data_IF_332362319692
#
_entry.id   IF_332362319692
#
_cell.length_a   1.000
_cell.length_b   1.000
_cell.length_c   1.000
_cell.angle_alpha   90.00
_cell.angle_beta   90.00
_cell.angle_gamma   90.00
#
_symmetry.space_group_name_H-M   'P 1'
#
loop_
_entity.id
_entity.type
_entity.pdbx_description
1 polymer ?
#
# COMPACT_ATOMS: atom_id res chain seq x y z
N UNK A 1 17.78 -5.96 -8.86
CA UNK A 1 17.17 -4.95 -9.62
C UNK A 1 16.27 -5.21 -10.81
N UNK A 2 15.08 -4.23 -11.11
CA UNK A 2 14.31 -4.67 -12.16
C UNK A 2 13.49 -3.91 -12.58
N UNK A 3 12.88 -2.75 -13.61
CA UNK A 3 12.90 -2.11 -14.00
C UNK A 3 10.91 -2.68 -13.57
N UNK A 4 10.00 -1.59 -13.14
CA UNK A 4 8.34 -1.85 -12.94
C UNK A 4 8.09 -0.98 -13.81
N UNK A 5 7.88 0.02 -13.36
CA UNK A 5 7.00 0.84 -14.26
C UNK A 5 7.67 2.14 -15.12
N UNK A 6 6.83 2.29 -16.33
CA UNK A 6 6.85 3.63 -16.82
C UNK A 6 6.01 4.52 -17.78
N UNK A 7 6.27 5.48 -17.85
CA UNK A 7 4.71 6.66 -18.40
C UNK A 7 5.90 6.62 -19.93
N UNK A 8 4.29 6.03 -21.14
CA UNK A 8 4.99 6.95 -22.13
C UNK A 8 4.15 7.42 -23.14
N UNK A 9 4.52 9.22 -23.68
CA UNK A 9 3.39 9.70 -24.36
C UNK A 9 3.45 8.74 -25.70
N UNK A 10 2.06 8.64 -26.04
CA UNK A 10 1.22 8.32 -27.74
C UNK A 10 0.75 9.83 -28.06
N UNK A 11 0.01 9.37 -29.35
CA UNK A 11 -0.51 10.32 -30.05
C UNK A 11 -2.21 10.58 -29.19
N UNK A 12 -2.31 9.04 -28.07
CA UNK A 12 -3.57 9.33 -27.94
C UNK A 12 -4.01 9.79 -26.48
N UNK A 13 -2.35 9.52 -25.71
CA UNK A 13 -2.36 10.20 -24.71
C UNK A 13 -1.09 9.07 -23.99
N UNK A 14 -1.43 9.19 -22.37
CA UNK A 14 -0.13 8.44 -21.91
C UNK A 14 -0.61 7.00 -21.95
N UNK A 15 0.53 6.29 -22.01
CA UNK A 15 0.27 4.88 -21.79
C UNK A 15 1.19 4.66 -20.46
N UNK A 16 0.87 3.35 -19.46
CA UNK A 16 1.44 3.38 -18.02
C UNK A 16 1.98 2.16 -19.14
N UNK A 17 3.11 1.78 -18.36
CA UNK A 17 4.18 0.83 -19.19
C UNK A 17 4.65 -0.26 -17.86
N UNK A 18 3.73 -1.33 -17.95
CA UNK A 18 4.57 -2.83 -16.68
C UNK A 18 5.71 -3.18 -17.58
N UNK A 19 6.85 -3.63 -16.55
CA UNK A 19 7.77 -4.28 -17.31
C UNK A 19 7.56 -5.21 -16.22
N UNK A 20 6.90 -5.79 -15.54
CA UNK A 20 6.71 -7.07 -14.35
C UNK A 20 7.79 -6.92 -12.80
N UNK A 21 8.42 -6.27 -13.11
CA UNK A 21 9.33 -5.65 -12.45
C UNK A 21 9.14 -6.60 -10.91
N UNK A 22 7.73 -6.41 -10.60
CA UNK A 22 7.41 -6.47 -8.87
C UNK A 22 7.64 -8.27 -8.58
N UNK A 23 6.46 -8.77 -10.09
CA UNK A 23 6.45 -9.92 -10.10
C UNK A 23 7.71 -10.54 -10.29
N UNK A 24 8.42 -10.47 -10.94
CA UNK A 24 10.08 -10.94 -10.96
C UNK A 24 10.65 -10.94 -9.26
N UNK A 25 10.51 -9.95 -8.85
CA UNK A 25 11.32 -10.15 -7.28
C UNK A 25 10.26 -11.08 -6.30
N UNK A 26 9.42 -11.27 -6.62
CA UNK A 26 8.42 -12.10 -5.78
C UNK A 26 8.31 -13.47 -6.56
N UNK A 27 9.03 -13.60 -7.93
CA UNK A 27 9.01 -15.03 -7.89
C UNK A 27 10.21 -15.43 -7.54
N UNK A 28 11.69 -15.06 -6.95
CA UNK A 28 12.66 -15.13 -6.34
C UNK A 28 12.42 -14.96 -5.23
N UNK A 29 11.46 -15.04 -4.47
CA UNK A 29 11.42 -15.48 -3.31
C UNK A 29 11.02 -16.93 -2.60
N UNK A 30 11.99 -17.56 -1.74
CA UNK A 30 11.13 -18.74 -0.97
C UNK A 30 10.26 -18.23 -0.87
N UNK A 31 9.05 -19.37 -0.81
CA UNK A 31 7.72 -19.31 -0.43
C UNK A 31 7.05 -18.61 -0.43
N UNK A 32 6.83 -17.65 -1.56
CA UNK A 32 6.64 -16.02 -1.75
C UNK A 32 4.50 -16.05 -0.87
N UNK A 33 4.41 -17.04 -0.89
CA UNK A 33 2.17 -17.45 -0.52
C UNK A 33 2.63 -17.01 1.41
N UNK A 34 3.93 -17.89 1.43
CA UNK A 34 4.11 -17.60 2.99
C UNK A 34 4.94 -16.40 3.79
N UNK A 35 5.45 -15.73 2.94
CA UNK A 35 6.57 -14.45 3.32
C UNK A 35 5.57 -13.13 3.07
N UNK A 36 5.50 -12.19 4.01
CA UNK A 36 4.55 -11.15 4.44
C UNK A 36 6.14 -9.84 4.27
N UNK A 37 6.20 -8.95 2.92
CA UNK A 37 6.86 -8.34 2.97
C UNK A 37 6.79 -7.25 3.24
N UNK A 38 7.34 -6.04 3.59
CA UNK A 38 7.38 -4.65 4.46
C UNK A 38 8.03 -4.22 2.64
N UNK A 39 7.44 -3.05 2.36
CA UNK A 39 7.51 -1.87 1.08
C UNK A 39 7.91 -1.03 1.79
N UNK A 40 9.14 -0.46 0.99
CA UNK A 40 9.63 1.31 1.65
C UNK A 40 9.89 1.89 -0.34
N UNK A 41 9.24 2.76 0.17
CA UNK A 41 9.63 3.43 -1.30
C UNK A 41 10.46 4.87 -1.12
N UNK A 42 11.71 4.74 -1.85
CA UNK A 42 12.36 5.96 -2.19
C UNK A 42 12.57 6.54 -2.64
N UNK A 43 11.95 8.03 -2.44
CA UNK A 43 11.86 9.17 -4.01
C UNK A 43 12.57 10.37 -3.98
N UNK A 44 13.86 10.11 -5.07
CA UNK A 44 14.77 11.11 -5.05
C UNK A 44 15.57 10.65 -6.17
N UNK A 45 16.89 11.23 -6.19
CA UNK A 45 17.92 11.29 -7.41
C UNK A 45 19.76 11.05 -6.59
N UNK A 46 20.16 11.86 -6.66
CA UNK A 46 21.69 11.41 -6.70
C UNK A 46 21.77 10.76 -5.10
N UNK A 47 21.06 11.98 -4.13
CA UNK A 47 21.10 11.73 -2.53
C UNK A 47 20.89 10.38 -1.88
N UNK A 48 19.66 10.00 -2.58
CA UNK A 48 19.32 9.09 -2.71
C UNK A 48 19.43 7.40 -3.27
N UNK A 49 20.40 7.93 -4.11
CA UNK A 49 21.21 6.71 -4.22
C UNK A 49 22.62 6.16 -3.28
N UNK A 50 23.16 7.41 -2.96
CA UNK A 50 23.94 7.17 -1.53
C UNK A 50 23.31 7.03 -0.54
N UNK A 51 22.14 7.03 -0.25
CA UNK A 51 21.46 6.60 1.20
C UNK A 51 21.59 5.06 0.89
N UNK A 52 20.52 4.60 -0.16
CA UNK A 52 20.51 3.19 -0.55
C UNK A 52 21.66 2.66 -0.70
N UNK A 53 22.52 3.12 -1.37
CA UNK A 53 24.10 1.96 -0.87
C UNK A 53 24.65 2.15 0.33
N UNK A 54 24.52 2.97 1.62
CA UNK A 54 24.55 3.21 2.74
C UNK A 54 23.60 2.24 3.68
N UNK A 55 22.24 2.02 3.20
CA UNK A 55 21.33 1.43 3.83
C UNK A 55 21.64 -0.21 3.39
N UNK A 56 21.93 -0.10 2.33
CA UNK A 56 21.70 -1.81 1.86
C UNK A 56 22.95 -1.66 0.88
N UNK A 57 24.36 -2.02 1.32
CA UNK A 57 25.09 -2.56 0.89
C UNK A 57 25.36 -3.31 -0.14
N UNK A 58 24.99 -4.62 -0.05
CA UNK A 58 24.98 -5.46 -0.54
C UNK A 58 23.85 -5.71 -1.85
N UNK A 59 22.97 -4.77 -2.24
CA UNK A 59 22.15 -4.36 -2.88
C UNK A 59 22.93 -3.86 -4.76
N UNK A 60 22.83 -4.56 -5.22
CA UNK A 60 23.30 -3.61 -6.89
C UNK A 60 22.50 -2.65 -6.74
N UNK A 61 22.85 -1.35 -6.67
CA UNK A 61 22.46 0.08 -7.44
C UNK A 61 23.22 0.22 -8.16
N UNK A 62 23.28 -0.64 -9.54
CA UNK A 62 23.89 0.08 -11.04
C UNK A 62 24.15 2.02 -10.99
N UNK A 63 25.08 2.23 -11.31
CA UNK A 63 25.50 3.50 -12.15
C UNK A 63 24.65 3.70 -13.49
N UNK A 64 24.23 4.98 -13.53
CA UNK A 64 23.22 5.09 -14.55
C UNK A 64 22.20 4.17 -15.34
N UNK A 65 21.04 4.73 -15.88
CA UNK A 65 20.77 5.68 -16.38
C UNK A 65 19.22 6.32 -16.80
N UNK A 66 18.44 6.63 -17.13
CA UNK A 66 17.55 6.22 -17.84
C UNK A 66 16.56 4.79 -16.96
N UNK A 67 15.25 5.25 -15.79
CA UNK A 67 14.47 4.16 -15.35
C UNK A 67 13.21 5.15 -15.26
N UNK A 68 11.96 4.50 -16.21
CA UNK A 68 10.80 5.52 -16.23
C UNK A 68 10.59 5.87 -14.86
N UNK A 69 9.26 5.27 -14.30
CA UNK A 69 8.67 6.11 -13.24
C UNK A 69 9.29 5.30 -11.87
N UNK A 70 9.31 4.21 -11.93
CA UNK A 70 9.44 3.51 -10.76
C UNK A 70 10.34 1.74 -11.78
N UNK A 71 11.17 1.81 -9.98
CA UNK A 71 12.05 0.11 -9.68
C UNK A 71 11.91 -0.55 -8.90
N UNK A 72 12.23 -1.77 -8.71
CA UNK A 72 11.64 -2.58 -7.63
C UNK A 72 13.08 -3.69 -7.52
N UNK A 73 13.62 -3.51 -5.61
CA UNK A 73 14.49 -4.57 -5.39
C UNK A 73 13.96 -5.33 -4.11
N UNK A 74 14.52 -6.88 -4.27
CA UNK A 74 14.18 -7.11 -2.98
C UNK A 74 15.78 -6.97 -2.10
N UNK A 75 15.54 -6.21 -0.75
CA UNK A 75 16.47 -6.36 -0.15
C UNK A 75 17.46 -7.42 0.19
N UNK A 76 18.76 -7.88 0.35
CA UNK A 76 19.72 -9.10 0.63
C UNK A 76 20.18 -8.86 2.42
N UNK A 77 19.51 -8.47 2.81
CA UNK A 77 19.43 -7.99 4.26
C UNK A 77 18.49 -9.66 4.94
N UNK A 78 19.46 -9.79 5.85
CA UNK A 78 18.96 -11.50 6.59
C UNK A 78 18.10 -10.66 7.46
N UNK A 79 16.78 -11.48 7.60
CA UNK A 79 15.34 -11.00 8.17
C UNK A 79 14.46 -11.72 7.86
N UNK A 80 13.66 -12.48 8.72
CA UNK A 80 12.47 -13.39 9.19
C UNK A 80 11.52 -12.67 7.59
N UNK A 81 11.59 -11.57 7.66
CA UNK A 81 10.67 -10.92 6.49
C UNK A 81 11.17 -10.01 5.84
N UNK A 82 10.88 -10.53 4.54
CA UNK A 82 11.71 -9.98 3.00
C UNK A 82 11.15 -8.10 3.36
N UNK A 83 12.09 -7.38 2.49
CA UNK A 83 11.90 -6.02 2.27
C UNK A 83 11.98 -5.83 0.74
N UNK A 84 10.52 -5.24 0.34
CA UNK A 84 10.74 -4.72 -1.19
C UNK A 84 11.15 -3.55 -1.10
N UNK A 85 12.50 -2.82 -1.46
CA UNK A 85 12.71 -1.33 -1.79
C UNK A 85 11.87 -1.08 -3.11
N UNK A 86 11.20 0.32 -3.41
CA UNK A 86 10.62 0.67 -4.62
C UNK A 86 12.05 1.87 -4.51
N UNK A 87 12.58 2.44 -5.71
CA UNK A 87 13.14 3.12 -5.96
C UNK A 87 11.94 4.22 -7.15
N UNK A 88 12.14 5.25 -6.63
CA UNK A 88 11.34 6.09 -7.72
C UNK A 88 11.92 7.43 -8.31
N UNK A 89 11.86 8.53 -8.31
CA UNK A 89 12.19 9.90 -8.93
C UNK A 89 11.12 10.66 -9.49
N UNK A 90 10.82 12.07 -9.42
CA UNK A 90 10.16 13.09 -9.49
C UNK A 90 10.29 13.60 -11.09
N UNK A 91 11.94 13.18 -11.63
CA UNK A 91 12.30 14.34 -12.75
C UNK A 91 11.54 13.46 -13.94
N UNK A 92 10.79 14.02 -14.79
CA UNK A 92 10.39 13.45 -15.96
C UNK A 92 11.61 13.08 -16.92
N UNK A 93 11.90 12.15 -17.16
CA UNK A 93 12.87 11.13 -18.21
C UNK A 93 12.03 11.18 -19.32
N UNK A 94 12.13 11.96 -20.50
CA UNK A 94 11.38 12.17 -21.93
C UNK A 94 11.84 11.00 -22.74
N UNK A 95 12.86 10.09 -22.51
CA UNK A 95 13.40 9.57 -23.08
C UNK A 95 14.01 7.92 -22.48
N UNK A 96 13.00 7.53 -21.61
CA UNK A 96 13.30 6.08 -21.01
C UNK A 96 12.57 5.15 -22.17
N UNK A 97 13.07 4.57 -22.98
CA UNK A 97 12.91 3.29 -23.89
C UNK A 97 12.79 2.58 -23.00
N UNK A 98 11.93 2.08 -22.95
CA UNK A 98 12.35 0.27 -22.32
C UNK A 98 13.19 -0.79 -22.95
N UNK A 99 13.41 -1.34 -22.31
CA UNK A 99 14.55 -2.29 -23.14
C UNK A 99 13.50 -3.11 -23.65
N UNK A 100 13.91 -3.23 -24.94
CA UNK A 100 13.21 -4.20 -26.36
C UNK A 100 12.77 -6.16 -25.81
N UNK A 101 13.51 -6.43 -24.93
CA UNK A 101 13.53 -7.64 -24.23
C UNK A 101 12.35 -8.07 -23.38
N UNK A 102 11.90 -7.18 -22.81
CA UNK A 102 10.91 -7.49 -21.88
C UNK A 102 9.14 -7.71 -22.48
N UNK A 103 8.63 -8.41 -21.94
CA UNK A 103 6.88 -8.73 -22.13
C UNK A 103 6.56 -7.12 -21.55
N UNK A 104 6.35 -6.25 -22.14
CA UNK A 104 5.75 -5.13 -21.66
C UNK A 104 3.95 -5.29 -21.55
N UNK A 105 3.22 -4.99 -20.53
CA UNK A 105 2.09 -4.87 -20.55
C UNK A 105 2.04 -3.16 -19.98
N UNK A 106 1.25 -2.75 -21.69
CA UNK A 106 0.86 -1.33 -21.90
C UNK A 106 -0.55 -1.28 -21.28
N UNK A 107 -0.81 -0.30 -20.95
CA UNK A 107 -1.82 0.34 -20.88
C UNK A 107 -2.37 1.63 -21.19
N UNK A 108 -3.55 2.28 -21.77
CA UNK A 108 -3.71 3.42 -21.62
C UNK A 108 -4.84 4.21 -20.85
N UNK A 109 -3.90 4.75 -19.94
CA UNK A 109 -4.64 5.96 -19.11
C UNK A 109 -5.68 6.80 -20.09
N UNK A 110 -6.79 6.42 -19.23
CA UNK A 110 -7.97 6.97 -19.87
C UNK A 110 -8.35 8.59 -19.39
N UNK A 111 -8.01 8.71 -20.69
CA UNK A 111 -8.87 10.64 -21.03
C UNK A 111 -7.41 10.96 -20.24
N UNK A 112 -6.19 10.93 -20.68
CA UNK A 112 -5.00 11.27 -20.41
C UNK A 112 -4.59 12.12 -21.70
N UNK A 113 -4.90 12.49 -22.67
CA UNK A 113 -4.74 13.13 -23.70
C UNK A 113 -4.07 14.77 -23.11
N UNK A 114 -5.08 14.91 -22.64
CA UNK A 114 -4.65 17.08 -21.98
C UNK A 114 -3.85 16.52 -20.45
N UNK A 115 -3.20 15.71 -19.62
CA UNK A 115 -2.28 15.37 -18.60
C UNK A 115 -0.97 15.51 -18.74
N UNK A 116 -0.39 16.38 -18.24
CA UNK A 116 1.11 16.72 -17.85
C UNK A 116 1.30 15.34 -17.85
N UNK A 117 2.59 15.01 -17.71
CA UNK A 117 3.26 14.25 -17.31
C UNK A 117 3.23 14.06 -15.32
N UNK A 118 2.95 15.02 -15.15
CA UNK A 118 3.18 15.10 -13.52
C UNK A 118 1.98 14.76 -12.57
N UNK A 119 1.00 15.10 -13.54
CA UNK A 119 -0.60 14.64 -12.83
C UNK A 119 -0.75 12.99 -13.45
N UNK A 120 -0.20 12.46 -14.29
CA UNK A 120 -0.19 10.84 -14.61
C UNK A 120 0.63 10.48 -13.36
N UNK A 121 2.20 10.91 -13.14
CA UNK A 121 2.61 10.62 -12.34
C UNK A 121 2.18 10.48 -10.57
N UNK A 122 1.55 11.50 -10.31
CA UNK A 122 1.21 11.68 -9.08
C UNK A 122 -0.21 10.74 -8.79
N UNK A 123 -1.17 10.47 -10.20
CA UNK A 123 -2.04 9.36 -10.17
C UNK A 123 -1.44 8.29 -9.90
N UNK A 124 -0.54 7.80 -10.10
CA UNK A 124 0.51 6.10 -10.37
C UNK A 124 0.99 6.32 -8.48
N UNK A 125 1.31 7.75 -7.91
CA UNK A 125 1.64 7.97 -6.58
C UNK A 125 0.65 7.13 -5.60
N UNK A 126 -0.39 7.72 -5.77
CA UNK A 126 -1.68 7.88 -5.11
C UNK A 126 -2.61 6.60 -5.21
N UNK A 127 -2.36 6.02 -6.55
CA UNK A 127 -3.52 4.38 -6.49
C UNK A 127 -2.20 3.55 -6.46
N UNK A 128 -1.43 3.42 -6.86
CA UNK A 128 0.04 2.10 -6.51
C UNK A 128 0.31 2.45 -5.87
N UNK A 129 1.75 3.11 -5.33
CA UNK A 129 2.80 3.06 -4.72
C UNK A 129 2.50 3.62 -3.40
N UNK A 130 1.51 4.63 -2.78
CA UNK A 130 1.62 4.95 -1.52
C UNK A 130 0.47 3.73 -1.01
N UNK A 131 -0.34 3.50 -1.53
CA UNK A 131 -1.10 2.55 -0.69
C UNK A 131 -0.56 0.97 -0.68
N UNK A 132 0.70 0.28 -0.90
CA UNK A 132 1.15 -0.45 -0.86
C UNK A 132 2.46 -0.07 -0.13
N UNK A 133 3.42 1.16 0.31
CA UNK A 133 3.87 1.78 1.11
C UNK A 133 3.71 1.40 2.66
N UNK A 134 5.16 0.99 3.14
CA UNK A 134 5.15 1.26 4.91
C UNK A 134 5.88 2.27 5.52
N UNK A 135 6.41 2.70 4.56
CA UNK A 135 7.01 3.97 4.69
C UNK A 135 7.50 4.35 3.20
N UNK A 136 8.01 5.89 2.88
CA UNK A 136 8.25 6.64 1.59
C UNK A 136 8.91 7.42 2.47
N UNK A 137 10.35 7.46 1.68
CA UNK A 137 11.62 8.33 1.66
C UNK A 137 11.51 9.12 1.19
N UNK A 138 11.88 10.81 1.63
CA UNK A 138 11.29 11.88 0.55
C UNK A 138 12.98 12.94 0.65
N UNK A 139 13.52 12.72 -0.07
CA UNK A 139 15.29 13.27 -0.34
C UNK A 139 15.06 14.91 -0.71
N UNK A 140 14.52 15.68 0.03
CA UNK A 140 14.37 17.29 -0.21
C UNK A 140 15.16 17.34 -1.29
N UNK A 141 16.38 17.39 -1.17
CA UNK A 141 17.56 17.98 -1.69
C UNK A 141 17.10 17.81 -3.56
N UNK A 142 17.29 16.38 -3.62
CA UNK A 142 16.74 15.71 -4.73
C UNK A 142 15.54 16.17 -5.42
N UNK A 143 14.37 16.41 -4.69
CA UNK A 143 13.15 17.35 -5.18
C UNK A 143 13.04 18.90 -6.21
N UNK A 144 14.34 19.42 -5.30
CA UNK A 144 13.85 21.25 -5.32
C UNK A 144 15.47 21.66 -5.57
N UNK A 145 15.89 22.42 -6.65
CA UNK A 145 17.32 23.19 -6.85
C UNK A 145 17.07 24.31 -5.44
N UNK A 146 15.69 24.84 -4.83
CA UNK A 146 15.82 25.99 -3.94
C UNK A 146 15.77 24.88 -2.44
N UNK A 147 15.74 24.03 -1.91
CA UNK A 147 15.50 23.51 -0.46
C UNK A 147 14.36 23.69 -0.45
N UNK A 148 13.30 23.89 -0.95
CA UNK A 148 11.89 24.56 -0.31
C UNK A 148 11.23 23.38 -0.07
N UNK A 149 10.75 23.36 1.33
CA UNK A 149 9.56 22.41 1.58
C UNK A 149 8.13 22.35 1.47
N UNK A 150 8.31 23.68 0.71
CA UNK A 150 6.67 23.74 -0.33
C UNK A 150 6.40 23.17 -1.09
N UNK A 151 7.59 22.81 -1.87
CA UNK A 151 7.44 21.33 -3.13
C UNK A 151 6.78 20.15 -2.17
N UNK A 152 7.29 19.76 -1.09
CA UNK A 152 7.13 18.67 -0.59
C UNK A 152 5.79 18.68 0.52
N UNK A 153 4.87 19.53 0.59
CA UNK A 153 3.77 20.28 0.77
C UNK A 153 2.81 20.04 -0.50
N UNK A 154 3.59 20.39 -1.68
CA UNK A 154 2.44 20.28 -2.82
C UNK A 154 2.54 19.26 -3.40
N UNK A 155 3.69 18.34 -3.36
CA UNK A 155 3.68 16.81 -4.03
C UNK A 155 2.40 16.07 -2.60
N UNK A 156 2.50 16.22 -1.08
CA UNK A 156 1.82 15.35 -0.76
C UNK A 156 -0.12 16.19 -0.62
N UNK A 157 -0.10 17.20 -1.04
CA UNK A 157 -1.75 17.75 -1.61
C UNK A 157 -1.84 16.66 -2.70
N UNK A 158 -0.77 16.76 -3.91
CA UNK A 158 -1.22 16.01 -5.04
C UNK A 158 -1.35 14.39 -5.00
N UNK A 159 -0.89 14.32 -3.74
CA UNK A 159 -1.12 12.11 -3.39
C UNK A 159 -2.01 12.28 -2.65
N UNK A 160 -2.98 13.47 -2.33
CA UNK A 160 -4.40 12.66 -1.48
C UNK A 160 -5.32 12.15 -2.42
N UNK A 161 -5.76 11.22 -1.92
CA UNK A 161 -6.78 10.63 -2.17
C UNK A 161 -8.24 11.02 -2.05
N UNK A 162 -8.81 11.29 -3.49
CA UNK A 162 -10.40 11.76 -2.94
C UNK A 162 -11.47 11.25 -2.18
N UNK A 163 -11.50 11.73 -0.99
CA UNK A 163 -12.42 10.81 0.25
C UNK A 163 -14.14 11.11 -0.53
N UNK A 164 -14.52 9.70 -1.03
CA UNK A 164 -15.70 10.00 -1.21
C UNK A 164 -17.19 10.46 -0.42
N UNK A 165 -16.50 10.10 1.25
CA UNK A 165 -17.37 10.08 1.89
C UNK A 165 -18.20 9.01 2.73
N UNK A 166 -18.39 7.71 1.77
CA UNK A 166 -18.84 6.65 2.03
C UNK A 166 -18.38 5.70 3.36
N UNK A 167 -16.90 5.72 3.02
CA UNK A 167 -16.06 4.46 3.60
C UNK A 167 -15.12 5.10 4.22
N UNK A 168 -14.98 5.06 5.61
CA UNK A 168 -14.25 5.33 7.23
C UNK A 168 -13.28 4.82 6.89
N UNK A 169 -12.74 3.28 6.52
CA UNK A 169 -12.28 2.22 6.40
C UNK A 169 -10.80 2.39 5.88
N UNK A 170 -10.45 3.05 6.63
CA UNK A 170 -9.28 4.27 6.76
C UNK A 170 -8.05 2.85 6.21
N UNK A 171 -7.67 3.15 5.39
CA UNK A 171 -6.83 2.55 4.64
C UNK A 171 -5.08 2.84 5.25
N UNK A 172 -4.40 1.63 5.58
CA UNK A 172 -3.16 1.89 6.53
C UNK A 172 -2.30 2.86 5.49
N UNK A 173 -2.15 4.71 5.93
CA UNK A 173 -1.26 4.82 5.08
C UNK A 173 0.34 4.88 5.95
N UNK A 174 1.47 5.42 4.60
CA UNK A 174 2.44 4.79 4.92
C UNK A 174 3.12 6.00 6.08
N UNK A 175 4.45 5.54 6.33
CA UNK A 175 4.82 6.61 7.28
C UNK A 175 5.96 7.54 6.28
N UNK A 176 5.81 8.68 6.56
CA UNK A 176 6.50 9.65 5.33
C UNK A 176 7.77 10.21 6.17
N UNK A 177 8.85 10.15 5.64
CA UNK A 177 10.39 10.35 6.51
C UNK A 177 10.88 11.34 5.10
N UNK A 178 11.21 12.53 5.33
CA UNK A 178 11.92 13.57 4.83
C UNK A 178 13.03 13.85 5.10
N UNK A 179 14.00 13.36 4.51
CA UNK A 179 15.60 13.60 4.33
C UNK A 179 16.25 14.72 4.19
N UNK A 180 16.69 15.39 5.23
CA UNK A 180 17.52 16.81 4.70
C UNK A 180 18.89 16.27 4.62
N UNK A 181 19.76 16.60 3.48
CA UNK A 181 21.28 16.79 3.71
C UNK A 181 22.21 18.10 2.75
N UNK A 182 21.10 19.12 2.63
CA UNK A 182 21.87 20.30 2.29
C UNK A 182 20.30 21.61 2.29
N UNK A 183 20.38 22.79 2.51
CA UNK A 183 20.06 23.72 2.74
C UNK A 183 20.38 24.96 3.51
N UNK A 184 19.78 25.95 3.61
CA UNK A 184 20.08 27.19 3.72
C UNK A 184 19.94 26.81 6.09
N UNK A 185 20.87 27.56 6.47
CA UNK A 185 21.33 27.59 7.97
C UNK A 185 20.60 26.91 8.86
N UNK A 186 21.03 26.30 9.91
CA UNK A 186 21.01 25.80 11.19
C UNK A 186 20.13 25.73 11.48
N UNK A 187 19.13 27.73 11.69
CA UNK A 187 18.16 28.17 12.08
C UNK A 187 16.71 27.44 12.50
N UNK A 188 16.61 26.67 11.10
CA UNK A 188 15.25 25.66 11.16
C UNK A 188 15.49 23.99 11.67
N UNK A 189 15.15 23.82 12.91
CA UNK A 189 14.68 22.76 13.52
C UNK A 189 14.06 21.52 12.48
N UNK A 190 14.08 20.56 12.54
CA UNK A 190 14.11 19.59 11.99
C UNK A 190 12.22 19.11 12.52
N UNK A 191 12.64 19.28 13.65
CA UNK A 191 10.59 19.32 14.28
C UNK A 191 9.61 20.69 14.04
N UNK A 192 10.51 21.66 13.42
CA UNK A 192 9.67 22.66 13.34
C UNK A 192 9.25 22.25 11.89
N UNK A 193 9.85 21.28 10.74
CA UNK A 193 9.34 21.31 9.56
C UNK A 193 8.38 20.04 9.85
N UNK A 194 8.64 19.38 10.43
CA UNK A 194 7.87 18.00 10.84
C UNK A 194 6.59 18.59 10.82
N UNK A 195 6.14 19.16 11.90
CA UNK A 195 5.21 20.37 12.41
C UNK A 195 4.38 20.80 11.41
N UNK A 196 5.44 21.55 10.80
CA UNK A 196 4.83 22.29 9.16
C UNK A 196 4.21 21.36 7.84
N UNK A 197 4.57 20.20 8.14
CA UNK A 197 4.23 19.29 6.84
C UNK A 197 3.18 18.37 7.38
N UNK A 198 3.02 18.29 8.97
CA UNK A 198 2.05 18.02 9.73
C UNK A 198 0.63 18.73 9.88
N UNK A 199 1.00 19.63 9.81
CA UNK A 199 0.15 20.74 9.76
C UNK A 199 -0.92 20.88 8.48
N UNK A 200 0.19 20.94 7.76
CA UNK A 200 -0.23 21.23 5.92
C UNK A 200 -1.14 19.80 4.89
N UNK A 201 -0.39 18.98 5.95
CA UNK A 201 -0.87 17.50 5.59
C UNK A 201 -1.95 17.18 5.88
N UNK A 202 -2.82 17.54 5.26
CA UNK A 202 -4.49 17.04 5.37
C UNK A 202 -4.51 15.38 5.92
N UNK A 203 -4.79 15.05 7.07
CA UNK A 203 -4.60 13.21 7.40
C UNK A 203 -4.92 11.67 7.16
N UNK A 204 -5.13 12.24 5.64
CA UNK A 204 -5.08 11.54 4.84
C UNK A 204 -4.36 10.92 3.40
N UNK A 205 -2.76 11.30 3.65
CA UNK A 205 -1.83 10.87 2.80
C UNK A 205 -0.69 10.02 4.08
N UNK A 206 -0.54 10.39 5.05
CA UNK A 206 1.03 9.53 5.50
C UNK A 206 0.46 9.46 7.36
N UNK A 207 0.27 8.75 7.75
CA UNK A 207 -0.02 8.19 9.25
C UNK A 207 1.18 9.05 10.24
N UNK A 208 2.05 8.94 9.47
CA UNK A 208 2.94 10.01 10.80
C UNK A 208 4.08 10.46 9.46
N UNK A 209 4.55 11.60 9.91
CA UNK A 209 5.81 12.77 9.13
C UNK A 209 6.26 12.88 10.24
N UNK A 210 8.23 12.51 9.34
CA UNK A 210 9.13 12.59 10.43
C UNK A 210 10.26 13.01 9.71
N UNK A 211 11.08 13.77 10.36
CA UNK A 211 12.34 14.59 9.42
C UNK A 211 13.27 13.88 10.18
N UNK A 212 14.43 13.53 8.96
CA UNK A 212 15.75 13.26 9.38
C UNK A 212 16.76 14.15 8.66
N UNK A 213 17.20 14.39 9.86
CA UNK A 213 18.50 15.57 9.76
C UNK A 213 19.54 15.12 9.12
N UNK A 214 20.28 15.37 8.44
CA UNK A 214 21.70 14.85 8.08
C UNK A 214 22.56 16.10 7.20
N UNK A 215 22.61 16.98 7.73
CA UNK A 215 22.92 18.53 6.82
C UNK A 215 24.50 18.48 7.53
N UNK A 216 24.45 18.42 9.09
CA UNK A 216 25.94 18.57 9.93
C UNK A 216 26.68 17.34 9.50
N UNK A 217 26.42 16.27 8.65
CA UNK A 217 27.01 15.05 8.59
C UNK A 217 27.65 14.44 7.65
N UNK A 218 28.27 15.81 6.36
CA UNK A 218 28.73 15.81 5.20
C UNK A 218 30.37 14.64 5.15
N UNK A 219 30.68 15.62 6.30
CA UNK A 219 32.73 15.29 6.67
C UNK A 219 32.57 13.12 7.35
N UNK A 220 31.71 12.79 7.52
CA UNK A 220 31.32 11.04 8.34
C UNK A 220 31.38 10.27 7.32
N UNK A 221 31.78 9.03 7.82
CA UNK A 221 31.66 8.36 6.46
C UNK A 221 30.21 7.72 6.33
N UNK A 222 30.04 7.39 5.41
CA UNK A 222 29.07 7.06 4.41
C UNK A 222 28.04 6.04 5.31
N UNK A 223 28.27 4.98 5.78
CA UNK A 223 27.67 4.23 7.08
C UNK A 223 27.35 5.09 7.84
N UNK A 224 28.10 6.29 8.64
CA UNK A 224 27.80 6.94 9.69
C UNK A 224 26.73 8.37 9.24
N UNK A 225 26.67 8.37 8.33
CA UNK A 225 26.54 9.63 7.62
C UNK A 225 25.03 9.38 7.59
N UNK A 226 24.65 8.29 7.01
CA UNK A 226 23.28 7.44 6.61
C UNK A 226 22.41 6.95 7.97
N UNK A 227 23.29 6.50 9.16
CA UNK A 227 22.88 6.10 10.58
C UNK A 227 21.52 6.38 10.77
N UNK A 228 21.59 7.90 11.00
CA UNK A 228 20.44 8.44 11.93
C UNK A 228 18.63 7.64 10.79
N UNK A 229 19.38 7.96 9.34
CA UNK A 229 18.09 7.45 8.13
C UNK A 229 18.02 6.12 8.16
N UNK A 230 18.98 5.11 8.77
CA UNK A 230 18.88 3.62 9.23
C UNK A 230 18.15 3.23 9.88
N UNK A 231 18.03 3.88 10.96
CA UNK A 231 17.60 3.64 12.36
C UNK A 231 15.91 4.38 12.49
N UNK A 232 15.45 5.78 11.74
CA UNK A 232 14.42 6.11 11.51
C UNK A 232 13.42 5.38 10.43
N UNK A 233 14.17 4.68 9.13
CA UNK A 233 13.66 3.55 8.21
C UNK A 233 13.27 2.63 9.49
N UNK A 234 14.08 1.69 9.69
CA UNK A 234 13.84 0.53 10.25
C UNK A 234 12.75 0.30 11.57
N UNK A 235 12.55 1.61 12.30
CA UNK A 235 11.67 1.98 13.57
C UNK A 235 10.22 2.13 12.85
N UNK A 236 10.15 3.15 11.68
CA UNK A 236 8.98 3.57 11.31
C UNK A 236 8.38 2.38 10.35
N UNK A 237 9.48 1.35 9.69
CA UNK A 237 8.66 -0.09 8.76
C UNK A 237 8.18 -0.86 10.21
N UNK A 238 8.36 -0.76 11.15
CA UNK A 238 8.27 -2.04 12.06
C UNK A 238 6.88 -1.33 12.77
N UNK A 239 6.78 -0.12 13.36
CA UNK A 239 5.13 0.53 13.37
C UNK A 239 4.54 0.32 12.45
N UNK A 240 4.70 1.07 10.95
CA UNK A 240 3.69 0.68 9.83
C UNK A 240 3.39 -0.42 9.95
N UNK A 241 4.30 -1.47 10.50
CA UNK A 241 4.14 -3.39 9.74
C UNK A 241 2.99 -3.57 10.64
N UNK A 242 3.01 -3.35 11.95
CA UNK A 242 2.46 -3.27 13.59
C UNK A 242 0.70 -2.73 13.21
N UNK A 243 0.74 -1.87 12.77
CA UNK A 243 -0.22 -0.94 12.22
C UNK A 243 -1.27 -1.91 10.68
N UNK A 244 -0.71 -2.37 10.14
CA UNK A 244 -0.75 -3.06 9.18
C UNK A 244 -0.82 -4.76 9.47
N UNK A 245 -0.75 -4.88 10.19
CA UNK A 245 -0.94 -6.75 11.08
C UNK A 245 -1.67 -6.52 11.45
N UNK A 246 -2.43 -5.59 12.89
CA UNK A 246 -3.15 -5.28 13.24
C UNK A 246 -4.73 -4.95 12.39
N UNK A 247 -4.43 -4.42 11.23
CA UNK A 247 -5.85 -4.49 11.04
C UNK A 247 -5.79 -5.61 9.53
N UNK A 248 -5.16 -6.53 9.75
CA UNK A 248 -5.14 -7.57 8.81
C UNK A 248 -4.79 -7.36 7.82
N UNK A 249 -3.83 -6.55 7.15
CA UNK A 249 -3.53 -5.51 6.00
C UNK A 249 -2.28 -6.15 5.89
N UNK A 250 -1.65 -7.68 6.87
CA UNK A 250 -0.17 -7.73 5.95
C UNK A 250 -0.64 -8.73 4.81
N UNK A 251 -0.19 -8.10 3.41
CA UNK A 251 -0.78 -9.25 2.78
C UNK A 251 1.00 -10.01 2.08
N UNK A 252 0.81 -11.26 1.60
CA UNK A 252 2.06 -12.04 1.09
C UNK A 252 2.29 -11.61 -0.39
N UNK A 253 3.46 -12.01 -0.45
CA UNK A 253 4.18 -11.38 -1.90
C UNK A 253 3.84 -11.76 -3.07
N UNK A 254 2.60 -13.01 -3.35
CA UNK A 254 1.85 -13.25 -3.92
C UNK A 254 0.56 -11.98 -4.10
N UNK A 255 -0.11 -11.99 -2.78
CA UNK A 255 -1.39 -10.82 -2.62
C UNK A 255 -0.69 -9.15 -2.78
N UNK A 256 0.75 -9.11 -2.17
CA UNK A 256 1.00 -7.48 -2.89
C UNK A 256 0.97 -7.78 -4.08
N UNK A 257 1.82 -8.75 -5.54
CA UNK A 257 2.09 -8.67 -6.67
C UNK A 257 0.55 -8.62 -7.35
N UNK A 258 0.29 -9.88 -6.96
CA UNK A 258 -1.41 -9.32 -7.72
C UNK A 258 -2.16 -8.34 -7.34
N UNK A 259 -2.07 -7.46 -6.11
CA UNK A 259 -2.55 -6.24 -5.83
C UNK A 259 -2.53 -5.27 -6.76
N UNK A 260 -0.90 -5.13 -6.66
CA UNK A 260 -0.39 -4.04 -7.74
C UNK A 260 -0.59 -3.98 -9.22
N UNK A 261 -0.66 -5.23 -9.89
CA UNK A 261 -1.70 -5.12 -10.72
C UNK A 261 -2.70 -4.81 -11.29
N UNK A 262 -3.43 -5.27 -10.31
CA UNK A 262 -4.97 -4.78 -10.66
C UNK A 262 -4.92 -3.08 -10.00
N UNK A 263 -4.08 -2.57 -8.87
CA UNK A 263 -3.91 -1.47 -9.04
C UNK A 263 -3.58 -0.72 -10.18
N UNK A 264 -2.53 -1.17 -10.66
CA UNK A 264 -2.03 -0.67 -12.34
C UNK A 264 -3.16 -0.28 -13.41
N UNK A 265 -3.89 -1.55 -13.40
CA UNK A 265 -5.40 -1.93 -14.56
C UNK A 265 -6.41 -0.58 -13.74
N UNK A 266 -6.58 -0.57 -12.58
CA UNK A 266 -7.54 0.18 -12.02
C UNK A 266 -7.12 2.12 -12.14
N UNK A 267 -5.90 2.39 -12.18
CA UNK A 267 -5.33 3.43 -12.19
C UNK A 267 -5.03 3.85 -13.53
N UNK A 268 -4.78 3.02 -14.64
CA UNK A 268 -5.16 3.30 -15.86
C UNK A 268 -6.39 3.81 -16.55
N UNK A 269 -7.43 2.95 -16.01
CA UNK A 269 -9.12 2.58 -16.54
C UNK A 269 -9.95 3.55 -15.86
N UNK A 270 -10.00 3.60 -14.34
CA UNK A 270 -10.28 4.88 -13.88
C UNK A 270 -9.52 5.73 -12.33
N UNK A 271 -9.22 6.55 -13.10
CA UNK A 271 -8.02 7.42 -12.62
C UNK A 271 -8.99 8.36 -11.47
N UNK A 272 -10.18 8.39 -11.61
CA UNK A 272 -10.35 9.58 -10.71
C UNK A 272 -11.17 8.80 -9.14
N UNK A 273 -11.77 7.14 -9.51
CA UNK A 273 -11.58 6.85 -8.23
C UNK A 273 -10.64 5.78 -7.27
N UNK A 274 -10.52 5.66 -6.53
CA UNK A 274 -10.05 4.80 -5.56
C UNK A 274 -10.34 3.54 -5.49
N UNK A 275 -9.27 2.47 -5.93
CA UNK A 275 -9.91 0.75 -5.82
C UNK A 275 -10.45 0.23 -4.01
N UNK A 276 -11.19 -0.08 -5.21
CA UNK A 276 -12.11 -1.42 -4.20
C UNK A 276 -11.37 -2.64 -3.90
N UNK A 277 -10.71 -2.78 -3.03
CA UNK A 277 -9.60 -3.95 -2.92
C UNK A 277 -10.25 -5.23 -2.48
N UNK A 278 -11.51 -4.80 -1.69
CA UNK A 278 -12.59 -6.07 -1.79
C UNK A 278 -13.17 -6.57 -2.73
N UNK A 279 -13.49 -6.02 -3.46
CA UNK A 279 -14.32 -6.42 -5.02
C UNK A 279 -13.25 -7.04 -5.79
N UNK A 280 -11.70 -6.50 -5.95
CA UNK A 280 -10.58 -6.98 -6.93
C UNK A 280 -10.51 -8.48 -6.42
N UNK A 281 -10.67 -8.16 -5.37
CA UNK A 281 -9.92 -9.67 -4.39
C UNK A 281 -11.04 -11.18 -4.38
N UNK A 282 -12.46 -10.13 -5.15
CA UNK A 282 -13.69 -11.47 -5.38
C UNK A 282 -13.73 -11.40 -6.63
N UNK A 283 -13.36 -11.91 -7.97
CA UNK A 283 -13.77 -11.63 -9.22
C UNK A 283 -14.83 -12.40 -9.55
N UNK A 284 -15.25 -13.37 -8.69
CA UNK A 284 -15.95 -14.13 -9.11
C UNK A 284 -17.83 -13.81 -8.75
N UNK A 285 -17.68 -13.04 -7.78
CA UNK A 285 -19.10 -11.85 -7.46
C UNK A 285 -19.17 -11.03 -8.03
N UNK A 286 -18.00 -10.18 -9.41
CA UNK A 286 -18.89 -9.49 -10.12
C UNK A 286 -19.62 -9.95 -11.38
N UNK A 287 -20.40 -11.56 -11.32
CA UNK A 287 -21.36 -11.91 -11.81
C UNK A 287 -22.75 -11.10 -10.56
N UNK A 288 -23.67 -10.01 -11.46
CA UNK A 288 -24.70 -9.65 -10.96
C UNK A 288 -25.33 -10.18 -10.28
N UNK A 289 -25.38 -10.99 -9.44
CA UNK A 289 -26.00 -11.70 -8.46
C UNK A 289 -26.41 -10.82 -7.18
N UNK A 290 -27.54 -9.84 -7.52
CA UNK A 290 -27.89 -9.16 -6.46
C UNK A 290 -28.23 -9.73 -5.43
N UNK A 291 -27.55 -10.11 -4.49
CA UNK A 291 -27.29 -10.23 -3.04
C UNK A 291 -28.90 -9.78 -2.19
N UNK A 292 -28.97 -8.47 -2.25
CA UNK A 292 -30.05 -7.78 -1.80
C UNK A 292 -31.42 -8.61 -2.36
N UNK A 293 -31.70 -8.89 -3.70
CA UNK A 293 -32.85 -9.70 -4.40
C UNK A 293 -32.70 -11.35 -3.70
N UNK A 294 -31.51 -11.73 -4.19
CA UNK A 294 -31.58 -13.03 -2.86
C UNK A 294 -31.80 -13.13 -1.78
N UNK A 295 -31.62 -12.01 -0.79
CA UNK A 295 -32.25 -12.11 0.49
C UNK A 295 -33.71 -11.79 0.74
N UNK A 296 -34.07 -10.91 -0.55
CA UNK A 296 -35.62 -10.52 -0.17
C UNK A 296 -36.36 -11.54 -0.90
N UNK A 297 -35.92 -12.41 -1.68
CA UNK A 297 -36.52 -13.86 -2.24
C UNK A 297 -36.43 -14.42 -1.29
N UNK A 298 -35.36 -14.86 -0.12
CA UNK A 298 -35.34 -15.76 0.74
C UNK A 298 -36.50 -15.00 2.14
N UNK A 299 -36.39 -13.90 2.15
CA UNK A 299 -37.41 -13.43 3.40
C UNK A 299 -38.35 -13.31 3.01
N UNK A 300 -38.99 -13.22 1.91
CA UNK A 300 -40.21 -13.71 1.55
C UNK A 300 -40.96 -15.28 1.40
N UNK A 301 -39.81 -15.69 0.82
CA UNK A 301 -40.02 -17.06 1.14
C UNK A 301 -40.47 -17.75 2.66
N UNK A 302 -39.38 -17.34 3.15
CA UNK A 302 -39.68 -17.53 4.86
C UNK A 302 -40.27 -17.20 5.33
N UNK A 303 -41.18 -15.97 5.15
CA UNK A 303 -42.42 -15.46 5.71
C UNK A 303 -43.75 -15.94 5.16
N UNK A 304 -43.64 -16.82 3.96
CA UNK A 304 -44.73 -17.51 3.38
C UNK A 304 -44.85 -18.60 4.10
N UNK A 305 -43.82 -19.60 4.88
CA UNK A 305 -43.42 -20.50 5.22
C UNK A 305 -43.30 -20.66 6.99
N UNK A 306 -43.95 -19.06 7.20
CA UNK A 306 -44.16 -18.81 8.45
C UNK A 306 -42.83 -19.65 9.42
N UNK A 307 -41.53 -19.10 8.86
CA UNK A 307 -40.18 -19.74 9.92
C UNK A 307 -40.46 -18.84 10.69
N UNK A 308 -39.57 -19.54 11.59
CA UNK A 308 -39.24 -18.89 12.96
C UNK A 308 -38.27 -17.47 12.84
N UNK A 309 -38.14 -16.41 13.16
CA UNK A 309 -37.44 -15.56 12.74
C UNK A 309 -35.65 -15.19 13.40
N UNK A 310 -35.74 -16.15 14.62
CA UNK A 310 -34.41 -16.20 14.85
C UNK A 310 -33.44 -17.53 14.36
N UNK A 311 -34.23 -18.32 13.00
CA UNK A 311 -33.67 -19.49 12.34
C UNK A 311 -33.20 -18.72 11.05
N UNK A 312 -33.79 -17.50 10.50
CA UNK A 312 -33.85 -16.72 9.36
C UNK A 312 -33.00 -15.73 9.48
N UNK A 313 -32.62 -15.24 10.44
CA UNK A 313 -31.56 -14.64 10.59
C UNK A 313 -30.34 -15.26 11.07
N UNK A 314 -30.19 -16.71 11.38
CA UNK A 314 -29.21 -17.39 11.71
C UNK A 314 -28.70 -17.79 10.66
N UNK A 315 -29.56 -18.45 9.58
CA UNK A 315 -29.12 -18.41 7.86
C UNK A 315 -28.60 -17.44 7.52
N UNK A 316 -29.13 -16.27 7.91
CA UNK A 316 -28.65 -15.35 6.89
C UNK A 316 -27.17 -14.80 7.44
N UNK A 317 -27.06 -14.64 9.03
CA UNK A 317 -25.89 -14.49 9.61
C UNK A 317 -24.83 -15.43 8.58
N UNK A 318 -24.78 -16.62 8.85
CA UNK A 318 -24.20 -17.79 8.39
C UNK A 318 -23.75 -17.36 6.81
N UNK A 319 -24.96 -16.80 5.90
CA UNK A 319 -24.63 -16.73 4.64
C UNK A 319 -23.69 -15.66 4.06
N UNK A 320 -23.73 -14.41 5.29
CA UNK A 320 -23.05 -13.31 4.86
C UNK A 320 -22.09 -13.63 5.50
N UNK A 321 -21.32 -14.76 6.89
CA UNK A 321 -20.33 -14.78 7.72
C UNK A 321 -19.42 -15.80 6.24
N UNK A 322 -20.21 -16.64 5.51
CA UNK A 322 -20.14 -18.02 4.37
C UNK A 322 -19.30 -16.82 3.38
N UNK A 323 -19.57 -16.15 2.82
CA UNK A 323 -19.25 -14.86 1.88
C UNK A 323 -18.59 -13.88 2.47
N UNK A 324 -17.91 -13.88 3.16
CA UNK A 324 -16.71 -13.32 4.00
C UNK A 324 -15.52 -13.98 3.55
N UNK A 325 -15.62 -15.64 3.13
CA UNK A 325 -14.49 -16.24 2.97
C UNK A 325 -14.25 -16.57 1.19
N UNK A 326 -13.70 -15.88 0.54
CA UNK A 326 -13.43 -16.55 -0.43
C UNK A 326 -13.07 -18.00 -0.69
N UNK A 327 -13.29 -18.84 -1.79
CA UNK A 327 -13.32 -20.02 -2.05
C UNK A 327 -11.92 -20.14 -1.58
N UNK A 328 -11.53 -21.78 -0.93
CA UNK A 328 -9.99 -22.16 -0.72
C UNK A 328 -9.47 -21.42 0.64
N UNK A 329 -9.94 -19.87 1.13
CA UNK A 329 -9.57 -19.73 2.35
C UNK A 329 -9.69 -20.81 3.56
N UNK A 330 -10.21 -21.88 4.02
CA UNK A 330 -10.29 -23.05 4.10
C UNK A 330 -9.27 -23.92 3.34
N UNK A 331 -8.31 -23.35 4.21
CA UNK A 331 -6.92 -24.51 3.39
C UNK A 331 -7.81 -25.99 3.00
N UNK A 332 -7.29 -26.62 1.97
CA UNK A 332 -7.45 -28.21 2.12
C UNK A 332 -7.18 -28.95 2.99
N UNK A 333 -8.12 -29.56 3.85
CA UNK A 333 -7.59 -30.06 4.94
C UNK A 333 -6.97 -31.66 4.67
N UNK A 334 -5.47 -31.60 5.10
CA UNK A 334 -4.69 -33.05 4.93
C UNK A 334 -4.88 -33.49 6.37
N UNK A 335 -5.97 -33.75 6.94
CA UNK A 335 -6.69 -34.51 8.04
C UNK A 335 -8.15 -34.34 8.38
N UNK A 336 -8.77 -35.24 9.04
CA UNK A 336 -9.99 -35.62 9.41
C UNK A 336 -11.05 -34.82 9.35
N UNK A 337 -12.14 -34.44 8.71
CA UNK A 337 -13.03 -33.59 8.68
C UNK A 337 -14.06 -33.07 9.78
N UNK A 338 -14.20 -34.11 10.79
CA UNK A 338 -14.82 -33.71 11.57
C UNK A 338 -14.88 -33.15 13.03
N UNK A 339 -13.21 -33.00 13.29
CA UNK A 339 -12.78 -32.13 14.59
C UNK A 339 -12.83 -31.17 14.17
N UNK A 340 -11.94 -29.86 13.12
CA UNK A 340 -12.44 -28.37 13.50
C UNK A 340 -13.96 -28.00 12.71
N UNK A 341 -14.78 -28.30 11.94
CA UNK A 341 -16.00 -28.08 12.20
C UNK A 341 -16.55 -27.72 13.79
N UNK A 342 -16.71 -28.48 14.61
CA UNK A 342 -16.76 -28.44 15.53
C UNK A 342 -15.62 -27.61 16.62
N UNK A 343 -14.51 -27.31 16.35
CA UNK A 343 -13.87 -26.89 16.96
C UNK A 343 -14.08 -24.85 16.59
N UNK A 344 -14.59 -24.43 15.36
CA UNK A 344 -15.13 -23.75 14.50
C UNK A 344 -16.67 -23.18 15.02
N UNK A 345 -17.19 -23.76 15.22
CA UNK A 345 -18.44 -23.48 16.27
C UNK A 345 -18.30 -23.31 17.48
N UNK A 346 -17.49 -24.12 18.36
CA UNK A 346 -17.16 -23.89 19.59
C UNK A 346 -16.54 -22.42 19.62
N UNK A 347 -15.98 -22.06 18.89
CA UNK A 347 -15.29 -20.86 18.36
C UNK A 347 -15.96 -19.69 18.65
N UNK A 348 -16.89 -19.69 17.82
CA UNK A 348 -18.00 -18.81 17.50
C UNK A 348 -18.82 -18.62 18.61
N UNK A 349 -19.41 -20.00 19.10
CA UNK A 349 -20.55 -19.60 20.11
C UNK A 349 -19.34 -19.37 21.54
N UNK A 350 -17.64 -19.07 21.80
CA UNK A 350 -17.26 -18.63 22.86
C UNK A 350 -17.01 -17.20 22.19
N UNK A 351 -17.43 -16.90 21.12
CA UNK A 351 -16.97 -15.62 20.55
C UNK A 351 -18.65 -14.66 21.23
N UNK A 352 -19.53 -15.53 20.55
CA UNK A 352 -20.80 -15.17 21.05
C UNK A 352 -21.40 -15.02 22.38
N UNK A 353 -21.01 -15.86 23.38
CA UNK A 353 -20.49 -15.55 24.90
C UNK A 353 -20.45 -14.60 25.70
N UNK A 354 -18.85 -14.39 25.08
CA UNK A 354 -18.08 -13.34 25.36
C UNK A 354 -19.01 -11.72 25.50
N UNK A 355 -19.65 -12.02 23.72
CA UNK A 355 -20.65 -10.55 23.42
C UNK A 355 -21.33 -10.04 23.78
N UNK A 356 -22.42 -11.50 24.98
CA UNK A 356 -23.93 -11.44 25.28
C UNK A 356 -23.54 -11.06 27.20
N UNK A 357 -21.94 -11.30 27.34
CA UNK A 357 -21.67 -10.94 29.06
C UNK A 357 -21.28 -9.40 28.63
N UNK A 358 -20.55 -8.89 27.78
CA UNK A 358 -19.92 -7.17 27.75
C UNK A 358 -21.90 -6.69 27.67
N UNK A 359 -22.54 -7.42 27.37
CA UNK A 359 -23.97 -6.01 27.17
C UNK A 359 -24.98 -6.56 28.06
N UNK A 360 -24.82 -7.35 28.78
CA UNK A 360 -25.19 -7.31 30.48
C UNK A 360 -24.51 -6.42 31.52
N UNK A 361 -23.42 -6.19 31.04
CA UNK A 361 -22.25 -5.35 32.23
C UNK A 361 -22.77 -4.04 32.09
N UNK A 362 -23.32 -3.33 30.60
CA UNK A 362 -24.01 -1.89 30.26
C UNK A 362 -24.91 -2.14 30.96
N UNK A 363 -25.79 -3.09 30.87
CA UNK A 363 -27.26 -2.61 31.28
C UNK A 363 -27.52 -2.27 32.65
N UNK A 364 -26.55 -2.77 33.71
CA UNK A 364 -26.42 -2.83 35.03
C UNK A 364 -25.87 -1.18 35.15
N UNK A 365 -25.68 -0.46 34.44
CA UNK A 365 -24.42 1.29 34.56
C UNK A 365 -25.36 2.19 34.01
N UNK A 366 -26.87 1.38 33.26
CA UNK A 366 -27.97 2.69 32.99
C UNK A 366 -29.59 2.55 33.85
N UNK A 367 -28.84 2.55 35.57
CA UNK A 367 -30.05 2.15 36.33
C UNK A 367 -29.62 2.60 37.90
N UNK A 368 -29.15 3.53 37.18
CA UNK A 368 -28.76 4.69 38.59
C UNK A 368 -28.90 6.08 38.05
#
# INVERSE_FOLDING_TARGET
MAPWLSLEKELGGWNLVDSHGLHQIVEKMDRPRERYPSVQLFVGGKTKAEALRALYPHNSYGRSSRFGLARVHLSELPGPDPIVLIESSLQSHSEVRAPRATVLRQQPVCRSHDCSHDEVRNLLYQQVLLPMAHTVCLFLNDLSSTDDIEVIQKLLVAWQVPSNGIDKCRTPQPHVIVVLTKGPERQVSGESIARRLSSATVPHVAAAISVVDLRDRGELSRASRFQPLKHAVTRQQEAARTIRAEARLLFSATHLDALARQSLKHAARRPTTPLDYIQVSRPSQTKEVCAAQHLHSFLKLADSIRLERQYVARCVASAMLMNAYPPGMHGKPTGHPRSRAQQQIRYIEALTRNRIRSYQHVSHIVRE
#
